data_IF_985850356255
#
_entry.id   IF_985850356255
#
_cell.length_a   1.000
_cell.length_b   1.000
_cell.length_c   1.000
_cell.angle_alpha   90.00
_cell.angle_beta   90.00
_cell.angle_gamma   90.00
#
_symmetry.space_group_name_H-M   'P 1'
#
loop_
_entity.id
_entity.type
_entity.pdbx_description
1 polymer ?
#
# COMPACT_ATOMS: atom_id res chain seq x y z
N UNK A 1 39.65 -19.57 -13.84
CA UNK A 1 38.01 -20.15 -14.49
C UNK A 1 37.33 -18.68 -13.53
N UNK A 2 37.32 -17.77 -14.07
CA UNK A 2 37.26 -16.31 -14.39
C UNK A 2 35.61 -15.66 -13.24
N UNK A 3 35.74 -15.20 -12.39
CA UNK A 3 34.93 -14.77 -11.50
C UNK A 3 34.31 -12.99 -11.75
N UNK A 4 33.87 -12.96 -12.89
CA UNK A 4 33.54 -11.70 -13.49
C UNK A 4 32.19 -11.86 -14.77
N UNK A 5 31.56 -12.79 -14.88
CA UNK A 5 30.25 -12.74 -15.43
C UNK A 5 29.01 -12.77 -14.76
N UNK A 6 28.43 -12.29 -13.86
CA UNK A 6 26.92 -12.18 -13.19
C UNK A 6 26.66 -10.74 -13.53
N UNK A 7 27.22 -9.54 -14.74
CA UNK A 7 25.95 -8.55 -14.23
C UNK A 7 26.13 -8.51 -16.15
N UNK A 8 24.59 -7.73 -16.23
CA UNK A 8 24.39 -6.85 -17.60
C UNK A 8 22.95 -8.46 -17.86
N UNK A 9 21.56 -8.31 -17.79
CA UNK A 9 20.87 -8.29 -18.54
C UNK A 9 19.59 -8.12 -18.29
N UNK A 10 18.92 -7.18 -17.40
CA UNK A 10 17.31 -7.02 -17.75
C UNK A 10 17.03 -5.37 -18.24
N UNK A 11 16.67 -5.86 -19.24
CA UNK A 11 16.54 -4.77 -20.34
C UNK A 11 15.08 -5.05 -21.06
N UNK A 12 13.72 -4.46 -21.42
CA UNK A 12 12.74 -4.33 -22.11
C UNK A 12 11.77 -4.85 -21.50
N UNK A 13 10.88 -3.44 -20.83
CA UNK A 13 9.70 -2.84 -21.31
C UNK A 13 8.49 -3.76 -22.52
N UNK A 14 7.50 -3.68 -21.74
CA UNK A 14 5.77 -3.06 -22.54
C UNK A 14 5.26 -4.36 -23.00
N UNK A 15 4.06 -4.34 -22.49
CA UNK A 15 2.59 -4.75 -22.52
C UNK A 15 1.88 -3.82 -21.11
N UNK A 16 0.61 -3.32 -21.40
CA UNK A 16 -0.10 -2.78 -22.48
C UNK A 16 -1.98 -2.73 -21.76
N UNK A 17 -2.24 -1.87 -21.75
CA UNK A 17 -3.78 -1.86 -21.44
C UNK A 17 -4.07 -2.04 -20.30
N UNK A 18 -4.92 -0.57 -19.87
CA UNK A 18 -6.01 -0.23 -19.12
C UNK A 18 -6.31 0.76 -18.59
N UNK A 19 -7.60 1.64 -18.78
CA UNK A 19 -8.30 2.28 -17.67
C UNK A 19 -7.50 3.90 -17.32
N UNK A 20 -7.51 4.99 -18.08
CA UNK A 20 -7.58 6.62 -17.78
C UNK A 20 -8.52 6.28 -16.34
N UNK A 21 -7.88 6.27 -15.80
CA UNK A 21 -8.48 7.15 -14.24
C UNK A 21 -7.84 8.28 -14.18
N UNK A 22 -8.03 9.48 -13.74
CA UNK A 22 -7.83 10.97 -13.64
C UNK A 22 -6.68 10.66 -12.50
N UNK A 23 -5.14 10.38 -12.19
CA UNK A 23 -4.68 10.46 -11.76
C UNK A 23 -4.46 11.86 -11.03
N UNK A 24 -5.43 12.04 -9.33
CA UNK A 24 -5.00 13.01 -8.69
C UNK A 24 -4.14 12.71 -7.68
N UNK A 25 -2.81 13.30 -8.10
CA UNK A 25 -1.38 13.64 -7.35
C UNK A 25 -0.67 12.16 -8.39
N UNK A 26 0.24 13.00 -8.57
CA UNK A 26 1.29 12.17 -8.99
C UNK A 26 2.05 10.78 -8.24
N UNK A 27 1.86 9.34 -8.86
CA UNK A 27 2.22 8.36 -8.47
C UNK A 27 3.80 9.13 -7.77
N UNK A 28 3.76 9.71 -6.67
CA UNK A 28 4.86 10.26 -5.72
C UNK A 28 5.95 8.34 -5.78
N UNK A 29 6.81 8.52 -6.86
CA UNK A 29 7.87 7.13 -6.81
C UNK A 29 8.35 6.39 -5.85
N UNK A 30 8.37 5.17 -5.15
CA UNK A 30 8.98 4.70 -4.49
C UNK A 30 7.72 5.02 -2.98
N UNK A 31 6.45 4.71 -3.13
CA UNK A 31 5.33 4.99 -2.10
C UNK A 31 5.97 3.87 -1.46
N UNK A 32 6.10 3.48 -0.32
CA UNK A 32 6.11 2.45 0.81
C UNK A 32 4.41 1.94 0.46
N UNK A 33 4.58 0.25 0.81
CA UNK A 33 3.27 -0.51 0.69
C UNK A 33 3.05 -0.28 2.00
N UNK A 34 1.32 -0.43 1.76
CA UNK A 34 0.49 -0.71 2.55
C UNK A 34 0.51 -2.31 3.42
N UNK A 35 0.61 -1.89 4.82
CA UNK A 35 0.80 -3.43 5.78
C UNK A 35 -0.14 -2.96 6.56
N UNK A 36 -0.75 -4.34 6.62
CA UNK A 36 -2.28 -4.83 7.59
C UNK A 36 -1.63 -6.14 8.79
N UNK A 37 -0.92 -5.23 9.68
CA UNK A 37 -0.96 -6.35 10.70
C UNK A 37 -1.70 -7.01 11.65
N UNK A 38 -1.98 -8.28 11.88
CA UNK A 38 -3.12 -8.92 13.10
C UNK A 38 -2.45 -8.21 14.31
N UNK A 39 -3.55 -7.70 15.33
CA UNK A 39 -3.38 -6.91 16.36
C UNK A 39 -3.97 -8.00 17.51
N UNK A 40 -4.50 -8.84 17.14
CA UNK A 40 -5.38 -10.06 17.71
C UNK A 40 -6.86 -10.75 17.34
N UNK A 41 -7.47 -10.78 17.78
CA UNK A 41 -8.84 -11.79 17.42
C UNK A 41 -9.75 -10.34 16.80
N UNK A 42 -9.89 -10.38 15.68
CA UNK A 42 -10.65 -9.24 14.76
C UNK A 42 -9.98 -7.59 14.70
N UNK A 43 -8.69 -8.00 15.26
CA UNK A 43 -7.91 -6.03 15.42
C UNK A 43 -7.28 -6.47 14.23
N UNK A 44 -6.54 -5.19 13.64
CA UNK A 44 -5.46 -5.19 13.11
C UNK A 44 -5.01 -3.56 12.62
N UNK A 45 -3.80 -3.75 12.92
CA UNK A 45 -3.05 -2.46 13.31
C UNK A 45 -2.59 -2.55 11.28
N UNK A 46 -2.84 -0.90 10.67
CA UNK A 46 -3.09 -0.31 9.31
C UNK A 46 -1.52 0.69 9.24
N UNK A 47 -0.31 0.12 8.45
CA UNK A 47 0.05 1.44 8.09
C UNK A 47 0.40 1.56 6.92
N UNK A 48 0.01 2.95 6.91
CA UNK A 48 -0.84 3.57 5.58
C UNK A 48 0.40 4.71 5.50
N UNK A 49 0.81 5.16 4.26
CA UNK A 49 1.88 6.22 4.44
C UNK A 49 1.17 7.71 3.53
N UNK A 50 1.38 9.15 3.75
CA UNK A 50 0.92 10.01 3.71
C UNK A 50 2.65 10.79 2.92
N UNK A 51 2.58 12.06 1.91
CA UNK A 51 3.64 12.19 1.42
C UNK A 51 3.35 13.98 2.20
N UNK A 52 4.35 14.61 3.00
CA UNK A 52 4.28 15.69 3.64
C UNK A 52 6.15 15.75 3.50
N UNK A 53 6.57 17.38 3.42
CA UNK A 53 7.64 17.32 3.34
C UNK A 53 8.73 16.93 2.80
N UNK A 54 8.08 16.76 1.68
CA UNK A 54 9.12 16.07 0.41
C UNK A 54 9.93 14.47 1.23
N UNK A 55 8.77 13.74 1.71
CA UNK A 55 9.24 12.67 2.34
C UNK A 55 7.65 11.57 2.77
N UNK A 56 8.10 10.32 2.66
CA UNK A 56 6.99 9.09 3.03
C UNK A 56 6.78 9.49 4.25
N UNK A 57 5.59 9.84 4.78
CA UNK A 57 5.77 9.69 6.53
C UNK A 57 4.84 8.78 6.76
N UNK A 58 4.80 7.69 7.53
CA UNK A 58 3.92 6.52 8.19
C UNK A 58 2.96 7.26 8.89
N UNK A 59 1.90 6.70 8.53
CA UNK A 59 0.02 7.37 9.50
C UNK A 59 -0.31 5.67 9.80
N UNK A 60 -0.44 5.41 11.23
CA UNK A 60 -1.05 4.39 11.65
C UNK A 60 -2.53 5.07 12.20
N UNK A 61 -3.36 3.67 11.32
CA UNK A 61 -4.57 3.36 12.22
C UNK A 61 -5.00 2.20 12.51
N UNK A 62 -5.95 2.02 12.89
CA UNK A 62 -6.23 0.28 13.58
C UNK A 62 -7.90 -0.04 13.01
N UNK A 63 -7.94 -0.96 12.52
CA UNK A 63 -9.07 -1.83 11.57
C UNK A 63 -9.23 -2.55 13.03
N UNK A 64 -11.38 -2.70 13.50
CA UNK A 64 -11.72 -3.94 14.13
C UNK A 64 -12.50 -4.18 13.93
N UNK A 65 -12.65 -5.55 13.85
CA UNK A 65 -13.93 -6.01 13.18
C UNK A 65 -15.56 -6.30 14.25
N UNK A 66 -16.51 -5.22 14.08
CA UNK A 66 -17.61 -5.50 14.51
C UNK A 66 -18.81 -6.02 14.22
N UNK A 67 -19.27 -7.09 13.86
CA UNK A 67 -20.00 -7.87 13.25
C UNK A 67 -19.55 -8.66 12.01
N UNK A 68 -20.27 -8.31 11.33
CA UNK A 68 -19.96 -8.15 9.85
C UNK A 68 -19.16 -6.73 8.91
N UNK A 69 -19.02 -5.86 9.72
CA UNK A 69 -18.11 -4.93 9.41
C UNK A 69 -16.97 -4.55 10.10
N UNK A 70 -16.16 -3.49 9.23
CA UNK A 70 -14.86 -3.45 9.72
C UNK A 70 -14.84 -2.17 9.74
N UNK A 71 -14.62 -1.58 11.05
CA UNK A 71 -14.55 -0.11 11.74
C UNK A 71 -12.91 0.28 11.67
N UNK A 72 -12.29 1.19 11.09
CA UNK A 72 -10.99 1.61 11.24
C UNK A 72 -11.43 3.16 11.53
N UNK A 73 -9.82 2.90 12.77
CA UNK A 73 -9.92 4.10 13.52
C UNK A 73 -8.73 4.83 13.02
N UNK A 74 -8.60 6.06 13.16
CA UNK A 74 -7.06 7.28 12.95
C UNK A 74 -7.03 7.63 11.44
N UNK A 75 -6.03 8.15 11.17
CA UNK A 75 -5.78 8.75 10.02
C UNK A 75 -5.11 7.65 9.36
N UNK A 76 -5.63 7.57 7.64
CA UNK A 76 -5.30 6.56 6.70
C UNK A 76 -5.93 7.40 6.03
N UNK A 77 -5.01 7.11 4.42
CA UNK A 77 -5.53 7.59 3.07
C UNK A 77 -6.36 6.59 2.51
N UNK A 78 -7.17 7.77 1.91
CA UNK A 78 -8.79 7.73 1.33
C UNK A 78 -8.06 6.09 0.61
N UNK A 79 -7.53 6.02 -0.24
CA UNK A 79 -7.48 4.92 -1.36
C UNK A 79 -7.18 3.47 -0.40
N UNK A 80 -6.27 3.92 0.54
CA UNK A 80 -5.36 2.62 1.45
C UNK A 80 -6.64 2.12 2.94
N UNK A 81 -7.88 3.01 2.72
CA UNK A 81 -8.91 2.46 3.52
C UNK A 81 -9.99 1.57 2.78
N UNK A 82 -9.84 2.03 1.88
CA UNK A 82 -10.85 1.22 0.61
C UNK A 82 -10.49 -0.19 0.44
N UNK A 83 -8.88 -0.57 0.54
CA UNK A 83 -8.01 -1.68 0.41
C UNK A 83 -7.88 -2.59 1.64
N UNK A 84 -8.22 -1.86 2.95
CA UNK A 84 -8.11 -2.64 3.83
C UNK A 84 -9.35 -3.14 4.10
N UNK A 85 -10.58 -2.24 3.78
CA UNK A 85 -12.33 -3.00 3.80
C UNK A 85 -12.30 -3.67 3.15
N UNK A 86 -11.72 -3.77 1.57
CA UNK A 86 -11.93 -5.07 0.98
C UNK A 86 -11.27 -6.11 1.07
N UNK A 87 -9.88 -5.70 1.57
CA UNK A 87 -9.12 -6.94 2.38
C UNK A 87 -9.78 -7.99 3.88
N UNK A 88 -10.24 -6.91 4.18
CA UNK A 88 -10.45 -7.56 5.55
C UNK A 88 -11.99 -7.44 5.54
N UNK A 89 -12.75 -7.26 5.00
CA UNK A 89 -14.67 -7.93 4.79
C UNK A 89 -14.84 -8.77 3.62
N UNK A 90 -14.13 -9.39 3.46
CA UNK A 90 -14.10 -10.51 2.50
C UNK A 90 -14.47 -12.04 3.71
#
# INVERSE_FOLDING_TARGET
MDRRTLLTSMAATAAGSACTAKDVGAEKTGRPTLAIDSDGPGRWRIRSWEWRDNAWHPRIARAKRTGARIEISGLIDAADRAKVVARLGA
#
